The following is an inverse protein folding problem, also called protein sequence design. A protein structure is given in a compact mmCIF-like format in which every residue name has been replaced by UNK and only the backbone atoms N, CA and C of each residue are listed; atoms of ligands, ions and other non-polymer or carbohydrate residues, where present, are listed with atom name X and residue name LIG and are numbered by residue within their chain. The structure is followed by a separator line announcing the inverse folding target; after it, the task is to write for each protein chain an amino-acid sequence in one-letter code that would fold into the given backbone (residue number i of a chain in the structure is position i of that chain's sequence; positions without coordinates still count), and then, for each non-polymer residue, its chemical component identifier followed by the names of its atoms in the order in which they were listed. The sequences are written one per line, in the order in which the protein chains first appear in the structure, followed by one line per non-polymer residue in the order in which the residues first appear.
data_IF_980924023222
#
_entry.id   IF_980924023222
#
_cell.length_a   1.000
_cell.length_b   1.000
_cell.length_c   1.000
_cell.angle_alpha   90.00
_cell.angle_beta   90.00
_cell.angle_gamma   90.00
#
_symmetry.space_group_name_H-M   'P 1'
#
loop_
_entity.id
_entity.type
_entity.pdbx_description
1 polymer ?
#
# COMPACT_ATOMS: atom_id res chain seq x y z
N UNK A 1 18.85 16.55 11.09
CA UNK A 1 19.17 16.02 9.86
C UNK A 1 18.28 14.97 9.33
N UNK A 2 16.95 14.50 8.17
CA UNK A 2 16.63 13.94 7.96
C UNK A 2 17.16 12.85 7.74
N UNK A 3 16.16 11.95 8.56
CA UNK A 3 16.68 10.51 8.88
C UNK A 3 15.91 9.77 7.85
N UNK A 4 15.99 9.03 7.19
CA UNK A 4 15.37 8.24 5.75
C UNK A 4 14.94 6.88 6.27
N UNK A 5 13.46 6.46 7.10
CA UNK A 5 13.02 5.85 7.74
C UNK A 5 12.47 4.22 7.09
N UNK A 6 13.62 3.54 6.40
CA UNK A 6 13.14 2.39 5.11
C UNK A 6 11.51 1.60 5.20
N UNK A 7 10.98 1.39 4.27
CA UNK A 7 9.79 0.61 4.94
C UNK A 7 9.52 -0.47 3.86
N UNK A 8 9.05 -1.94 4.31
CA UNK A 8 9.36 -2.99 3.83
C UNK A 8 8.06 -3.61 3.81
N UNK A 9 7.64 -4.46 3.38
CA UNK A 9 6.96 -5.21 3.22
C UNK A 9 6.87 -6.95 4.45
N UNK A 10 6.33 -7.36 4.93
CA UNK A 10 6.57 -8.21 6.12
C UNK A 10 5.60 -8.56 7.26
N UNK A 11 4.95 -9.27 7.96
CA UNK A 11 4.37 -9.33 8.96
C UNK A 11 5.73 -8.54 10.13
N UNK A 12 4.97 -8.05 11.07
CA UNK A 12 5.45 -7.22 12.30
C UNK A 12 6.66 -8.04 13.11
N UNK A 13 5.77 -9.75 13.11
CA UNK A 13 6.86 -10.46 13.92
C UNK A 13 7.96 -11.36 13.05
N UNK A 14 7.98 -11.62 11.65
CA UNK A 14 8.85 -12.07 10.74
C UNK A 14 10.01 -10.84 11.25
N UNK A 15 9.63 -9.43 11.06
CA UNK A 15 10.36 -8.33 10.77
C UNK A 15 11.32 -8.13 12.39
N UNK A 16 10.62 -8.24 13.03
CA UNK A 16 11.36 -8.50 14.73
C UNK A 16 12.04 -9.48 14.91
N UNK A 17 11.71 -11.24 14.37
CA UNK A 17 12.85 -11.78 14.35
C UNK A 17 14.21 -12.13 13.86
N UNK A 18 13.70 -11.08 12.45
CA UNK A 18 14.91 -10.84 12.10
C UNK A 18 16.18 -9.61 12.68
N UNK A 19 15.40 -8.52 13.32
CA UNK A 19 16.33 -7.75 14.51
C UNK A 19 16.87 -8.73 15.96
N UNK A 20 15.92 -9.84 16.28
CA UNK A 20 16.66 -10.80 16.72
C UNK A 20 17.58 -11.31 16.91
N UNK A 21 17.31 -12.45 15.99
CA UNK A 21 17.47 -13.47 15.31
C UNK A 21 19.51 -13.19 13.95
N UNK A 22 19.94 -12.04 14.07
CA UNK A 22 21.27 -12.04 13.74
C UNK A 22 22.15 -11.35 14.79
N UNK A 23 22.56 -12.46 15.77
CA UNK A 23 23.47 -12.33 16.90
C UNK A 23 24.81 -12.65 15.94
N UNK A 24 24.98 -12.79 14.82
CA UNK A 24 26.58 -13.27 14.24
C UNK A 24 27.55 -12.32 14.21
N UNK A 25 28.20 -12.44 15.07
CA UNK A 25 29.42 -11.44 14.94
C UNK A 25 30.07 -11.81 13.57
N UNK A 26 29.77 -12.94 12.74
CA UNK A 26 30.69 -13.24 11.65
C UNK A 26 30.07 -12.47 10.22
N UNK A 27 29.23 -11.74 10.45
CA UNK A 27 28.56 -11.70 9.11
C UNK A 27 28.42 -9.87 9.34
N UNK A 28 29.32 -8.87 9.03
CA UNK A 28 29.21 -7.64 9.14
C UNK A 28 27.94 -7.29 7.94
N UNK A 29 27.18 -7.68 7.52
CA UNK A 29 25.92 -7.31 6.43
C UNK A 29 24.60 -7.46 7.09
N UNK A 30 23.90 -7.13 7.43
CA UNK A 30 22.37 -6.34 7.63
C UNK A 30 22.49 -6.15 9.26
N UNK A 31 23.31 -4.99 9.34
CA UNK A 31 22.44 -4.80 10.96
C UNK A 31 21.31 -3.81 10.06
N UNK A 32 20.05 -4.32 10.44
CA UNK A 32 19.02 -3.56 9.85
C UNK A 32 18.85 -2.38 11.01
N UNK A 33 18.86 -1.20 10.75
CA UNK A 33 18.75 0.41 11.15
C UNK A 33 17.31 0.52 11.79
N UNK A 34 17.48 0.41 13.13
CA UNK A 34 16.16 0.87 14.01
C UNK A 34 16.50 2.66 13.30
N UNK A 35 15.63 3.42 13.44
CA UNK A 35 13.71 2.66 13.03
C UNK A 35 13.12 2.10 11.98
N UNK A 36 12.62 1.59 11.78
CA UNK A 36 12.21 0.37 10.86
C UNK A 36 10.83 0.33 10.44
N UNK A 37 10.16 0.71 9.51
CA UNK A 37 8.72 0.57 9.29
C UNK A 37 8.50 -0.80 8.24
N UNK A 38 7.45 -1.83 8.82
CA UNK A 38 7.02 -2.97 7.97
C UNK A 38 5.08 -2.61 7.73
N UNK A 39 4.74 -3.12 6.64
CA UNK A 39 3.28 -3.03 5.79
C UNK A 39 3.15 -4.30 5.94
N UNK A 40 1.61 -4.49 6.30
CA UNK A 40 1.36 -6.19 6.16
C UNK A 40 -0.36 -6.07 5.46
N UNK A 41 -0.84 -6.86 4.38
CA UNK A 41 -2.25 -7.20 4.23
C UNK A 41 -3.03 -8.01 5.09
N UNK A 42 -3.74 -7.74 6.25
CA UNK A 42 -4.40 -8.27 6.83
C UNK A 42 -5.75 -9.26 6.34
N UNK A 43 -6.37 -8.26 5.96
CA UNK A 43 -7.67 -8.96 5.02
C UNK A 43 -7.93 -8.42 3.86
N UNK A 44 -8.40 -8.73 3.42
CA UNK A 44 -8.97 -8.54 1.61
C UNK A 44 -10.66 -9.08 1.64
N UNK A 45 -11.37 -8.00 2.09
CA UNK A 45 -13.40 -8.19 1.96
C UNK A 45 -14.14 -7.64 0.91
N UNK A 46 -14.77 -8.37 0.07
CA UNK A 46 -15.50 -8.12 -0.56
C UNK A 46 -16.81 -6.69 -0.49
N UNK A 47 -16.73 -5.62 -0.85
CA UNK A 47 -18.14 -4.81 -0.42
C UNK A 47 -19.02 -4.31 -1.39
N UNK A 48 -19.92 -5.65 -0.81
CA UNK A 48 -21.51 -5.60 -1.16
C UNK A 48 -22.47 -4.01 -1.08
N UNK A 49 -21.61 -2.92 -0.42
CA UNK A 49 -22.40 -1.82 -0.43
C UNK A 49 -21.85 -0.92 -2.19
N UNK A 50 -20.65 -1.17 -2.59
CA UNK A 50 -20.20 -0.61 -3.56
C UNK A 50 -20.46 -1.46 -5.07
N UNK A 51 -21.35 -2.78 -4.86
CA UNK A 51 -21.36 -3.26 -5.95
C UNK A 51 -22.41 -2.46 -6.88
N UNK A 52 -21.62 -2.66 -8.00
CA UNK A 52 -22.49 -2.26 -9.19
C UNK A 52 -22.54 -3.71 -10.02
N UNK A 53 -23.56 -3.70 -11.06
CA UNK A 53 -24.15 -4.61 -12.17
C UNK A 53 -23.25 -5.41 -12.64
N UNK A 54 -23.07 -6.74 -12.76
CA UNK A 54 -22.03 -7.70 -13.48
C UNK A 54 -22.59 -7.59 -14.93
N UNK A 55 -23.56 -7.48 -15.46
CA UNK A 55 -23.49 -7.25 -17.07
C UNK A 55 -23.45 -5.90 -17.49
N UNK A 56 -23.27 -4.87 -16.74
CA UNK A 56 -22.54 -3.47 -17.38
C UNK A 56 -21.09 -3.32 -17.67
N UNK A 57 -20.96 -3.06 -19.28
CA UNK A 57 -19.81 -2.72 -19.93
C UNK A 57 -19.37 -1.74 -19.63
N UNK A 58 -18.21 -0.85 -19.63
CA UNK A 58 -18.14 0.17 -20.09
C UNK A 58 -17.02 0.31 -21.85
N UNK A 59 -17.61 0.96 -22.59
CA UNK A 59 -17.14 1.00 -23.68
C UNK A 59 -15.91 2.13 -23.81
N UNK A 60 -14.92 2.07 -24.48
CA UNK A 60 -13.88 3.48 -24.64
C UNK A 60 -13.64 3.15 -26.18
N UNK A 61 -13.55 4.50 -26.85
CA UNK A 61 -13.01 4.45 -28.08
C UNK A 61 -11.88 4.54 -28.28
N UNK A 62 -11.14 3.67 -29.16
CA UNK A 62 -9.98 4.06 -29.01
C UNK A 62 -9.07 5.36 -29.97
N UNK A 63 -7.93 5.57 -28.88
CA UNK A 63 -7.45 7.18 -29.09
C UNK A 63 -6.87 7.26 -30.64
N UNK A 64 -6.37 6.24 -31.45
CA UNK A 64 -6.04 6.05 -32.58
C UNK A 64 -6.76 5.23 -33.25
N UNK A 65 -7.94 4.87 -33.31
CA UNK A 65 -8.66 4.27 -34.30
C UNK A 65 -10.12 4.74 -33.74
N UNK A 66 -10.74 5.79 -34.08
CA UNK A 66 -12.43 5.92 -33.73
C UNK A 66 -13.69 4.95 -34.39
N UNK A 67 -13.05 3.88 -35.04
CA UNK A 67 -14.05 2.89 -35.42
C UNK A 67 -13.61 1.70 -34.73
N UNK A 68 -12.85 1.51 -33.67
CA UNK A 68 -12.38 0.76 -32.89
C UNK A 68 -13.68 1.09 -31.20
N UNK A 69 -13.95 -0.08 -30.68
CA UNK A 69 -14.47 0.30 -29.27
C UNK A 69 -13.84 -0.94 -28.44
N UNK A 70 -13.05 -0.98 -27.43
CA UNK A 70 -12.43 -1.38 -26.30
C UNK A 70 -14.11 -1.35 -25.13
N UNK A 71 -13.90 -2.68 -24.76
CA UNK A 71 -14.64 -3.03 -23.99
C UNK A 71 -14.64 -3.63 -22.54
N UNK A 72 -14.77 -2.89 -21.40
CA UNK A 72 -13.90 -3.69 -20.20
C UNK A 72 -15.89 -3.84 -19.06
N UNK A 73 -15.20 -4.50 -18.58
CA UNK A 73 -16.28 -5.23 -17.36
C UNK A 73 -15.87 -4.06 -16.43
N UNK A 74 -17.07 -4.47 -15.35
CA UNK A 74 -16.94 -2.95 -14.60
C UNK A 74 -16.02 -3.78 -13.14
N UNK A 75 -15.04 -3.17 -12.80
CA UNK A 75 -14.58 -3.03 -11.75
C UNK A 75 -15.13 -3.44 -10.59
N UNK A 76 -15.04 -4.90 -9.87
CA UNK A 76 -15.34 -5.33 -8.89
C UNK A 76 -15.09 -4.47 -7.42
N UNK A 77 -15.75 -4.36 -6.34
CA UNK A 77 -15.12 -3.41 -5.46
C UNK A 77 -14.90 -4.25 -4.24
N UNK A 78 -13.40 -4.09 -3.84
CA UNK A 78 -12.56 -5.04 -2.64
C UNK A 78 -12.34 -3.84 -1.45
N UNK A 79 -12.23 -4.30 -0.63
CA UNK A 79 -11.40 -3.25 0.65
C UNK A 79 -10.34 -4.26 0.99
N UNK A 80 -9.49 -3.48 0.94
CA UNK A 80 -7.92 -4.26 1.57
C UNK A 80 -7.61 -3.23 2.94
N UNK A 81 -7.49 -4.17 3.88
CA UNK A 81 -6.92 -3.52 4.66
C UNK A 81 -5.54 -3.83 5.40
N UNK A 82 -4.44 -2.85 5.47
CA UNK A 82 -3.36 -2.76 5.40
C UNK A 82 -2.81 -2.38 7.00
N UNK A 83 -2.24 -3.14 7.71
CA UNK A 83 -1.31 -2.78 9.12
C UNK A 83 -0.11 -2.23 8.93
N UNK A 84 0.14 -1.20 9.45
CA UNK A 84 1.45 -0.33 9.16
C UNK A 84 1.85 -0.69 10.25
N UNK A 85 3.14 -1.27 10.91
CA UNK A 85 3.96 -1.46 12.36
C UNK A 85 5.50 -0.63 11.94
N UNK A 86 5.37 0.31 12.92
CA UNK A 86 6.89 1.14 13.12
C UNK A 86 7.59 0.33 14.41
N UNK A 87 8.91 -0.14 14.40
CA UNK A 87 9.76 -0.34 14.82
C UNK A 87 10.84 0.55 15.06
N UNK A 88 11.22 0.95 16.51
CA UNK A 88 11.90 1.86 16.93
C UNK A 88 12.37 1.19 18.19
N UNK A 89 13.90 1.97 18.28
CA UNK A 89 14.59 1.62 19.47
C UNK A 89 14.34 2.14 21.11
N UNK A 90 13.41 3.37 20.56
CA UNK A 90 13.22 4.38 21.66
C UNK A 90 11.73 4.93 21.12
N UNK A 91 11.04 5.01 22.41
CA UNK A 91 9.74 5.55 22.20
C UNK A 91 9.37 6.43 21.58
N UNK A 92 10.69 7.66 21.87
CA UNK A 92 10.95 9.01 21.23
C UNK A 92 10.96 9.02 19.63
N UNK A 93 11.73 7.96 19.20
CA UNK A 93 11.52 8.12 17.64
C UNK A 93 10.34 7.20 17.21
N UNK A 94 9.54 6.61 17.96
CA UNK A 94 7.74 5.98 17.32
C UNK A 94 7.16 6.84 17.43
N UNK A 95 7.23 7.94 18.21
CA UNK A 95 6.04 9.13 18.41
C UNK A 95 6.54 9.98 17.45
N UNK A 96 7.70 10.35 17.23
CA UNK A 96 8.34 11.30 16.17
C UNK A 96 7.76 10.61 14.44
N UNK A 97 7.79 9.57 14.34
CA UNK A 97 7.77 8.48 13.13
C UNK A 97 5.78 8.72 12.85
N UNK A 98 5.56 8.53 13.55
CA UNK A 98 3.74 8.74 14.32
C UNK A 98 3.28 9.89 13.69
N UNK A 99 4.09 11.22 14.13
CA UNK A 99 3.58 12.36 14.26
C UNK A 99 3.60 13.03 12.76
N UNK A 100 4.57 12.22 11.98
CA UNK A 100 4.90 12.39 10.28
C UNK A 100 3.64 11.56 9.49
N UNK A 101 3.53 11.00 10.08
CA UNK A 101 2.29 9.77 9.40
C UNK A 101 0.88 10.63 9.57
N UNK A 102 0.47 10.82 10.60
CA UNK A 102 -1.06 11.12 10.94
C UNK A 102 -1.59 11.71 10.16
N UNK A 103 -0.87 13.49 10.17
CA UNK A 103 -1.04 14.51 9.12
C UNK A 103 -1.62 14.20 7.53
N UNK A 104 -1.21 13.09 6.94
CA UNK A 104 -1.67 12.68 5.77
C UNK A 104 -3.10 12.23 5.76
N UNK A 105 -3.30 11.43 7.11
CA UNK A 105 -4.92 11.09 7.07
C UNK A 105 -5.52 11.87 7.96
N UNK A 106 -6.33 12.80 7.45
CA UNK A 106 -7.28 13.88 7.77
C UNK A 106 -8.51 13.70 7.42
N UNK A 107 -9.27 12.93 7.51
CA UNK A 107 -9.06 11.67 7.68
C UNK A 107 -8.86 10.58 7.15
N UNK A 108 -8.94 10.95 5.43
CA UNK A 108 -8.79 10.11 4.37
C UNK A 108 -7.48 10.74 3.73
N UNK A 109 -6.98 9.51 3.28
CA UNK A 109 -5.67 9.79 2.00
C UNK A 109 -6.35 9.08 0.54
N UNK A 110 -6.47 9.81 -0.47
CA UNK A 110 -7.07 9.59 -1.68
C UNK A 110 -5.97 9.62 -2.32
N UNK A 111 -5.39 8.51 -3.38
CA UNK A 111 -4.86 8.40 -4.37
C UNK A 111 -5.72 8.03 -5.65
N UNK A 112 -5.56 8.63 -7.05
CA UNK A 112 -6.11 8.37 -7.88
C UNK A 112 -4.89 7.33 -9.08
N UNK A 113 -5.45 6.45 -8.65
CA UNK A 113 -4.68 5.39 -9.56
C UNK A 113 -4.97 5.38 -11.25
N UNK A 114 -4.50 4.69 -11.86
CA UNK A 114 -4.70 4.82 -13.33
C UNK A 114 -4.81 3.52 -13.66
N UNK A 115 -5.78 2.85 -13.76
CA UNK A 115 -5.82 1.29 -13.67
C UNK A 115 -5.81 0.65 -15.05
N UNK A 116 -6.21 1.11 -16.11
CA UNK A 116 -5.39 0.86 -17.43
C UNK A 116 -5.12 2.35 -18.12
N UNK A 117 -3.85 2.13 -18.30
CA UNK A 117 -3.86 3.02 -19.12
C UNK A 117 -3.84 3.33 -20.89
N UNK A 118 -4.16 2.25 -21.47
CA UNK A 118 -4.64 2.14 -22.67
C UNK A 118 -5.85 2.82 -22.74
N UNK A 119 -7.03 2.77 -21.69
CA UNK A 119 -7.84 3.09 -21.93
C UNK A 119 -8.10 4.58 -21.00
N UNK A 120 -7.24 5.42 -20.80
CA UNK A 120 -7.34 6.20 -20.03
C UNK A 120 -8.52 6.16 -18.58
N UNK A 121 -8.82 4.81 -18.13
CA UNK A 121 -9.48 4.98 -17.09
C UNK A 121 -8.55 5.07 -15.41
N UNK A 122 -8.83 5.96 -14.87
CA UNK A 122 -8.57 6.34 -13.40
C UNK A 122 -9.71 6.16 -12.48
N UNK A 123 -9.26 5.65 -11.47
CA UNK A 123 -10.55 5.42 -10.08
C UNK A 123 -9.48 5.94 -9.22
N UNK A 124 -10.19 6.58 -8.14
CA UNK A 124 -9.50 7.19 -6.89
C UNK A 124 -9.79 5.70 -5.96
N UNK A 125 -8.83 5.83 -5.17
CA UNK A 125 -8.32 4.73 -4.49
C UNK A 125 -8.23 5.68 -2.91
#
# INVERSE_FOLDING_TARGET
MLERVPLTYGPKDAMLARVIQDPTISRPTAVYPLPMMSFEIVSMDYDPTRKLQTVVRMAHNDPTDNSKRNYQYVPVPYNINFKLSVLAKNSEDGTKIMEQILPYFTPDWTVTAELIPEMNIKNDI
#
